data_IF_480905826597
#
_entry.id   IF_480905826597
#
_cell.length_a   1.000
_cell.length_b   1.000
_cell.length_c   1.000
_cell.angle_alpha   90.00
_cell.angle_beta   90.00
_cell.angle_gamma   90.00
#
_symmetry.space_group_name_H-M   'P 1'
#
loop_
_entity.id
_entity.type
_entity.pdbx_description
1 polymer ?
#
# COMPACT_ATOMS: atom_id res chain seq x y z
N UNK A 1 -21.69 30.37 23.01
CA UNK A 1 -20.71 31.42 22.21
C UNK A 1 -19.84 30.24 22.61
N UNK A 2 -19.37 29.81 21.59
CA UNK A 2 -17.94 28.71 21.39
C UNK A 2 -16.80 29.60 20.94
N UNK A 3 -16.10 29.87 21.66
CA UNK A 3 -14.84 30.89 21.15
C UNK A 3 -14.14 29.87 20.34
N UNK A 4 -14.05 30.37 19.14
CA UNK A 4 -13.31 29.64 18.01
C UNK A 4 -11.85 29.62 18.60
N UNK A 5 -11.35 29.05 18.81
CA UNK A 5 -9.98 29.09 19.18
C UNK A 5 -8.95 28.87 17.57
N UNK A 6 -7.95 30.40 17.19
CA UNK A 6 -7.55 30.52 16.04
C UNK A 6 -6.25 30.00 16.77
N UNK A 7 -5.85 28.73 16.16
CA UNK A 7 -4.28 27.68 16.32
C UNK A 7 -3.43 28.63 15.33
N UNK A 8 -2.49 28.70 15.79
CA UNK A 8 -1.31 29.64 15.22
C UNK A 8 0.09 28.00 14.94
N UNK A 9 -0.34 27.47 14.05
CA UNK A 9 0.74 26.25 13.56
C UNK A 9 1.70 26.62 13.46
N UNK A 10 2.69 27.29 14.20
CA UNK A 10 4.29 27.62 14.12
C UNK A 10 4.93 26.47 15.09
N UNK A 11 6.24 26.10 14.70
CA UNK A 11 6.86 25.36 15.46
C UNK A 11 7.60 26.10 16.84
N UNK A 12 7.59 25.30 17.74
CA UNK A 12 7.74 25.67 19.02
C UNK A 12 6.38 26.43 19.90
N UNK A 13 5.30 26.55 19.32
CA UNK A 13 3.80 26.93 20.09
C UNK A 13 3.23 25.24 20.63
N UNK A 14 2.53 25.36 21.41
CA UNK A 14 1.45 24.08 21.59
C UNK A 14 -0.17 24.62 21.43
N UNK A 15 -0.66 23.12 20.84
CA UNK A 15 -2.07 22.99 20.71
C UNK A 15 -2.80 22.03 21.46
N UNK A 16 -3.56 22.50 22.66
CA UNK A 16 -3.70 21.66 23.54
C UNK A 16 -2.63 21.07 24.51
N UNK A 17 -2.20 19.96 24.48
CA UNK A 17 -1.23 19.24 25.51
C UNK A 17 0.30 19.09 24.07
N UNK A 18 0.07 19.08 22.99
CA UNK A 18 0.97 19.16 21.66
C UNK A 18 2.13 20.06 21.49
N UNK A 19 3.24 19.88 21.92
CA UNK A 19 4.16 20.86 21.09
C UNK A 19 5.02 20.31 19.51
N UNK A 20 4.36 21.35 18.99
CA UNK A 20 5.13 21.22 17.47
C UNK A 20 6.75 21.35 17.47
N UNK A 21 6.91 20.64 17.02
CA UNK A 21 8.38 19.91 16.77
C UNK A 21 8.84 20.75 15.10
N UNK A 22 8.29 19.87 14.38
CA UNK A 22 8.78 19.81 12.74
C UNK A 22 7.49 19.75 11.93
N UNK A 23 7.70 20.83 10.90
CA UNK A 23 6.90 20.11 9.34
C UNK A 23 7.41 18.99 9.21
N UNK A 24 6.62 18.04 8.94
CA UNK A 24 6.84 16.92 7.93
C UNK A 24 5.81 16.88 6.84
N UNK A 25 5.10 17.32 6.55
CA UNK A 25 4.74 17.85 4.77
C UNK A 25 2.98 18.31 4.79
N UNK A 26 3.06 18.68 3.64
CA UNK A 26 1.53 18.60 3.15
C UNK A 26 0.91 17.72 2.29
N UNK A 27 -0.05 17.98 1.59
CA UNK A 27 -1.29 16.99 1.28
C UNK A 27 -2.13 17.50 0.77
N UNK A 28 -2.94 16.76 -0.22
CA UNK A 28 -4.46 17.72 -0.86
C UNK A 28 -5.41 17.94 -0.01
N UNK A 29 -5.08 17.71 1.70
CA UNK A 29 -6.50 17.33 2.55
C UNK A 29 -6.01 18.22 3.82
N UNK A 30 -4.46 18.37 3.69
CA UNK A 30 -4.04 19.04 4.82
C UNK A 30 -2.15 19.15 5.36
N UNK A 31 -2.10 19.87 6.50
CA UNK A 31 -0.32 19.93 7.01
C UNK A 31 -0.29 19.01 7.89
N UNK A 32 0.67 18.30 7.92
CA UNK A 32 1.05 17.40 9.20
C UNK A 32 2.08 17.56 9.68
N UNK A 33 2.57 17.85 10.81
CA UNK A 33 3.46 18.39 11.71
C UNK A 33 3.75 16.92 12.85
N UNK A 34 5.00 17.04 13.27
CA UNK A 34 5.31 16.26 14.34
C UNK A 34 5.06 16.86 15.42
N UNK A 35 4.79 16.56 16.76
CA UNK A 35 4.33 16.91 17.84
C UNK A 35 5.13 15.65 18.86
N UNK A 36 4.96 16.67 20.13
CA UNK A 36 5.49 16.11 21.23
C UNK A 36 4.41 16.19 22.15
N UNK A 37 4.17 15.32 23.20
CA UNK A 37 3.31 15.08 24.82
C UNK A 37 4.01 14.08 25.04
N UNK A 38 4.57 14.53 26.32
CA UNK A 38 5.31 13.93 27.34
C UNK A 38 6.47 13.17 27.09
N UNK A 39 6.81 13.84 25.99
CA UNK A 39 8.76 13.07 25.58
C UNK A 39 7.95 12.06 24.06
N UNK A 40 6.87 11.70 24.45
CA UNK A 40 6.80 10.90 23.59
C UNK A 40 5.78 12.02 22.18
N UNK A 41 6.60 11.37 20.53
CA UNK A 41 5.99 11.63 19.53
C UNK A 41 5.06 11.02 18.71
N UNK A 42 3.92 12.27 18.01
CA UNK A 42 2.76 12.17 17.28
C UNK A 42 3.15 12.88 15.64
N UNK A 43 2.18 12.09 14.89
CA UNK A 43 1.84 13.53 13.67
C UNK A 43 0.42 13.95 13.86
N UNK A 44 0.70 15.43 13.75
CA UNK A 44 -0.76 16.15 13.95
C UNK A 44 -1.08 16.05 12.28
N UNK A 45 -2.40 16.13 11.77
CA UNK A 45 -2.74 16.46 10.75
C UNK A 45 -3.85 17.75 10.79
N UNK A 46 -4.04 18.81 10.31
CA UNK A 46 -4.76 19.59 10.32
C UNK A 46 -5.13 20.14 8.84
N UNK A 47 -6.06 20.58 8.91
CA UNK A 47 -6.66 20.79 7.64
C UNK A 47 -6.12 22.15 6.97
N UNK A 48 -5.89 22.15 5.74
CA UNK A 48 -5.41 23.41 5.12
C UNK A 48 -5.57 24.48 4.84
N UNK A 49 -7.22 24.82 4.53
CA UNK A 49 -7.55 25.55 4.13
C UNK A 49 -8.92 25.87 5.21
N UNK A 50 -9.84 26.71 5.24
CA UNK A 50 -10.96 27.23 5.82
C UNK A 50 -12.35 27.55 5.33
N UNK A 51 -12.24 26.61 3.95
CA UNK A 51 -13.63 26.63 3.21
C UNK A 51 -14.59 25.51 3.91
N UNK A 52 -15.43 25.62 3.76
CA UNK A 52 -16.39 24.75 4.07
C UNK A 52 -16.17 23.37 3.72
N UNK A 53 -16.00 22.88 2.70
CA UNK A 53 -15.82 21.86 2.11
C UNK A 53 -14.30 20.88 2.25
N UNK A 54 -13.68 21.50 2.20
CA UNK A 54 -12.63 21.01 2.95
C UNK A 54 -12.41 20.98 4.43
N UNK A 55 -13.12 21.32 5.02
CA UNK A 55 -13.52 21.07 6.43
C UNK A 55 -14.61 19.63 6.68
N UNK A 56 -15.11 19.74 5.70
CA UNK A 56 -15.98 18.82 6.01
C UNK A 56 -15.90 17.37 5.16
N UNK A 57 -14.82 17.60 4.20
CA UNK A 57 -13.90 15.87 3.96
C UNK A 57 -13.08 15.89 5.25
N UNK A 58 -12.55 16.74 6.28
CA UNK A 58 -11.50 16.37 6.87
C UNK A 58 -12.39 15.60 8.11
N UNK A 59 -13.85 16.47 8.65
CA UNK A 59 -14.10 15.82 9.52
C UNK A 59 -14.56 14.88 9.35
N UNK A 60 -15.41 14.35 8.02
CA UNK A 60 -15.14 12.89 7.10
C UNK A 60 -14.35 11.65 7.82
N UNK A 61 -12.95 11.97 7.27
CA UNK A 61 -11.80 11.78 7.66
C UNK A 61 -11.86 11.04 9.05
N UNK A 62 -11.51 11.82 9.90
CA UNK A 62 -11.71 11.53 11.37
C UNK A 62 -13.07 10.65 11.43
N UNK A 63 -14.05 10.69 11.20
CA UNK A 63 -14.60 10.16 11.68
C UNK A 63 -14.72 8.50 10.87
N UNK A 64 -14.28 8.06 9.80
CA UNK A 64 -14.05 7.10 8.96
C UNK A 64 -12.95 6.38 9.72
N UNK A 65 -11.73 7.10 10.23
CA UNK A 65 -10.93 6.44 11.24
C UNK A 65 -11.17 6.41 12.55
N UNK A 66 -12.42 6.47 13.04
CA UNK A 66 -12.39 6.29 14.12
C UNK A 66 -13.66 5.50 14.17
N UNK A 67 -14.36 4.62 13.01
CA UNK A 67 -14.91 3.83 13.00
C UNK A 67 -14.56 2.44 12.83
N UNK A 68 -13.34 2.42 12.41
CA UNK A 68 -12.88 1.76 12.48
C UNK A 68 -11.18 1.15 12.88
N UNK A 69 -11.38 0.32 12.96
CA UNK A 69 -10.55 -0.24 14.83
C UNK A 69 -9.15 -1.73 14.08
N UNK A 70 -8.25 -1.17 13.28
CA UNK A 70 -7.34 -2.48 13.22
C UNK A 70 -6.10 -2.53 13.33
N UNK A 71 -5.13 -3.20 12.78
CA UNK A 71 -3.72 -3.09 13.20
C UNK A 71 -3.28 -2.18 11.15
N UNK A 72 -4.36 -2.75 10.70
CA UNK A 72 -3.44 -2.20 9.08
C UNK A 72 -4.15 -0.58 9.05
N UNK A 73 -5.03 -0.35 9.66
CA UNK A 73 -5.77 1.11 9.50
C UNK A 73 -5.17 2.09 10.26
N UNK A 74 -4.82 3.45 9.38
CA UNK A 74 -4.41 4.20 11.03
C UNK A 74 -5.18 4.89 11.75
N UNK A 75 -4.88 4.90 12.84
CA UNK A 75 -6.22 5.37 14.41
C UNK A 75 -5.37 6.82 14.41
N UNK A 76 -7.09 7.41 14.75
CA UNK A 76 -6.78 8.69 15.74
C UNK A 76 -6.99 8.53 17.17
N UNK A 77 -5.27 9.54 17.48
CA UNK A 77 -5.01 9.15 19.14
C UNK A 77 -5.97 10.29 19.58
N UNK A 78 -5.77 11.04 19.28
CA UNK A 78 -6.20 13.01 19.94
C UNK A 78 -7.28 13.95 18.95
N UNK A 79 -8.19 14.59 18.97
CA UNK A 79 -8.93 15.21 17.21
C UNK A 79 -9.60 16.64 18.56
N UNK A 80 -9.29 17.39 17.85
CA UNK A 80 -10.25 18.85 17.71
C UNK A 80 -10.73 19.62 16.72
N UNK A 81 -11.58 19.04 16.44
CA UNK A 81 -12.95 19.00 14.94
C UNK A 81 -13.32 20.47 15.11
N UNK A 82 -13.43 21.05 16.64
CA UNK A 82 -13.91 22.94 16.59
C UNK A 82 -12.57 23.73 16.39
N UNK A 83 -11.63 23.34 16.39
CA UNK A 83 -10.38 24.23 16.48
C UNK A 83 -10.45 24.38 15.06
N UNK A 84 -9.58 26.04 14.82
CA UNK A 84 -9.56 26.64 13.59
C UNK A 84 -8.01 26.75 13.61
N UNK A 85 -7.64 26.34 12.76
CA UNK A 85 -8.13 24.97 12.08
C UNK A 85 -8.46 23.65 12.59
N UNK A 86 -9.00 22.92 12.10
CA UNK A 86 -9.34 21.29 13.07
C UNK A 86 -8.13 20.73 12.32
N UNK A 87 -7.96 19.80 13.40
CA UNK A 87 -6.65 18.83 13.78
C UNK A 87 -7.23 17.51 14.43
N UNK A 88 -6.44 16.52 14.01
CA UNK A 88 -6.07 15.03 14.83
C UNK A 88 -4.91 14.70 14.91
N UNK A 89 -4.84 13.79 16.14
CA UNK A 89 -3.22 13.00 16.03
C UNK A 89 -3.53 11.50 15.98
N UNK A 90 -2.32 11.44 15.28
CA UNK A 90 -1.97 9.80 14.67
C UNK A 90 -0.76 9.44 15.24
N UNK A 91 -0.21 8.14 14.94
CA UNK A 91 0.59 7.74 15.45
C UNK A 91 2.06 8.33 14.21
N UNK A 92 3.15 8.42 14.67
CA UNK A 92 4.20 8.88 14.17
C UNK A 92 4.75 7.85 13.34
N UNK A 93 4.62 7.45 11.42
CA UNK A 93 4.85 6.55 11.16
C UNK A 93 6.59 7.16 10.45
N UNK A 94 7.43 6.15 10.42
CA UNK A 94 8.52 6.13 10.20
C UNK A 94 8.67 6.72 8.70
N UNK A 95 8.22 6.37 7.43
CA UNK A 95 7.76 6.51 6.50
C UNK A 95 6.86 5.61 5.60
N UNK A 96 6.78 6.68 4.42
CA UNK A 96 5.57 5.84 3.33
C UNK A 96 6.48 4.50 2.98
N UNK A 97 5.19 3.79 1.82
CA UNK A 97 5.45 2.54 1.49
C UNK A 97 6.79 2.76 0.23
N UNK A 98 6.13 4.15 -0.42
CA UNK A 98 6.71 5.22 -1.35
C UNK A 98 8.05 5.20 -1.39
N UNK A 99 8.31 6.03 0.24
CA UNK A 99 10.03 5.81 0.41
C UNK A 99 10.61 4.69 1.04
N UNK A 100 9.80 3.30 0.90
CA UNK A 100 10.17 1.97 1.58
C UNK A 100 10.33 1.30 0.10
N UNK A 101 10.09 1.78 -1.33
CA UNK A 101 10.12 1.03 -1.99
C UNK A 101 11.34 1.73 -2.94
N UNK A 102 11.77 3.26 -2.41
CA UNK A 102 12.86 4.08 -2.98
C UNK A 102 13.84 3.54 -2.17
N UNK A 103 14.06 2.32 -1.01
CA UNK A 103 15.16 2.33 -0.64
C UNK A 103 15.56 0.70 -0.53
N UNK A 104 14.83 0.40 -1.47
CA UNK A 104 15.02 -1.21 -1.81
C UNK A 104 14.78 -2.36 -0.47
N UNK A 105 13.08 -2.77 -1.32
CA UNK A 105 12.74 -3.78 0.02
C UNK A 105 13.44 -5.41 -1.01
N UNK A 106 13.26 -5.84 0.26
CA UNK A 106 13.57 -7.48 -0.21
C UNK A 106 11.98 -8.29 -0.84
N UNK A 107 12.03 -9.22 -1.50
CA UNK A 107 11.17 -9.65 -2.02
C UNK A 107 10.02 -10.15 -0.96
N UNK A 108 10.19 -10.64 0.76
CA UNK A 108 9.65 -10.98 1.53
C UNK A 108 8.91 -9.56 1.69
N UNK A 109 9.24 -8.20 2.24
CA UNK A 109 8.46 -7.15 2.27
C UNK A 109 7.80 -7.14 1.19
N UNK A 110 7.90 -6.86 0.37
CA UNK A 110 7.28 -6.44 -1.23
C UNK A 110 5.58 -7.14 -0.75
N UNK A 111 5.75 -8.43 -0.43
CA UNK A 111 4.84 -9.38 -0.51
C UNK A 111 4.18 -8.76 1.16
N UNK A 112 4.33 -9.01 2.22
CA UNK A 112 4.19 -8.44 3.28
C UNK A 112 3.41 -6.81 3.39
N UNK A 113 4.05 -6.10 2.74
CA UNK A 113 3.39 -4.85 2.97
C UNK A 113 2.31 -4.95 2.27
N UNK A 114 2.58 -5.49 0.98
CA UNK A 114 0.88 -5.55 -0.11
C UNK A 114 -0.23 -6.54 0.75
N UNK A 115 -0.11 -7.23 1.29
CA UNK A 115 -0.46 -8.59 1.57
C UNK A 115 -1.44 -7.16 2.83
N UNK A 116 -0.46 -6.64 3.88
CA UNK A 116 -1.44 -5.55 4.58
C UNK A 116 -1.79 -4.64 4.33
N UNK A 117 -2.01 -3.73 3.10
CA UNK A 117 -2.70 -2.96 2.69
C UNK A 117 -3.30 -3.61 2.13
N UNK A 118 -3.83 -4.99 1.21
CA UNK A 118 -5.54 -5.59 0.89
C UNK A 118 -6.04 -5.78 2.19
N UNK A 119 -5.15 -6.42 3.08
CA UNK A 119 -6.24 -6.34 4.73
C UNK A 119 -6.68 -5.23 5.03
N UNK A 120 -6.26 -4.20 5.15
CA UNK A 120 -6.53 -2.86 5.57
C UNK A 120 -7.80 -2.13 4.43
N UNK A 121 -7.79 -2.57 3.40
CA UNK A 121 -9.16 -2.25 2.25
C UNK A 121 -10.31 -3.30 2.28
N UNK A 122 -9.83 -4.59 2.59
CA UNK A 122 -10.53 -5.94 2.72
C UNK A 122 -11.06 -5.13 4.18
N UNK A 123 -11.04 -4.86 4.88
CA UNK A 123 -11.84 -4.31 6.27
C UNK A 123 -12.79 -3.22 6.25
N UNK A 124 -12.11 -2.09 5.33
CA UNK A 124 -13.02 -1.21 4.67
C UNK A 124 -14.18 -1.62 3.86
N UNK A 125 -13.87 -2.41 3.06
CA UNK A 125 -15.18 -3.13 2.22
C UNK A 125 -15.78 -3.88 2.27
N UNK A 126 -15.72 -4.00 3.92
CA UNK A 126 -16.07 -4.98 5.18
C UNK A 126 -17.27 -4.56 5.85
N UNK A 127 -16.87 -3.19 5.95
CA UNK A 127 -17.40 -1.90 6.74
C UNK A 127 -18.22 -0.99 5.62
N UNK A 128 -18.27 -1.75 4.56
CA UNK A 128 -18.82 -0.95 3.24
C UNK A 128 -18.46 0.88 3.07
N UNK A 129 -16.81 0.55 3.14
CA UNK A 129 -15.94 1.89 3.23
C UNK A 129 -15.24 1.65 1.99
N UNK A 130 -15.54 2.70 0.80
CA UNK A 130 -14.26 2.60 -0.41
C UNK A 130 -13.34 3.36 0.14
N UNK A 131 -12.15 3.82 -0.35
CA UNK A 131 -11.07 4.08 -0.12
C UNK A 131 -10.96 5.19 -0.86
N UNK A 132 -10.93 5.14 -2.64
CA UNK A 132 -10.87 5.63 -3.33
C UNK A 132 -9.44 6.65 -3.67
N UNK A 133 -8.26 6.20 -3.00
CA UNK A 133 -7.31 7.04 -3.43
C UNK A 133 -5.75 5.91 -2.23
N UNK A 134 -6.16 4.77 -3.12
CA UNK A 134 -5.03 3.89 -2.39
C UNK A 134 -4.05 4.13 -3.65
N UNK A 135 -2.24 4.56 -2.70
CA UNK A 135 -1.42 4.77 -3.18
C UNK A 135 -0.14 4.63 -2.64
N UNK A 136 1.13 4.06 -3.05
CA UNK A 136 2.08 3.96 -1.79
C UNK A 136 2.13 5.12 -1.23
N UNK A 137 2.14 6.16 -1.54
CA UNK A 137 2.17 7.53 -0.11
C UNK A 137 1.05 7.16 0.64
N UNK A 138 -0.17 6.82 0.89
CA UNK A 138 -1.29 6.52 1.73
C UNK A 138 -0.79 5.35 2.32
N UNK A 139 -0.14 4.81 2.53
CA UNK A 139 0.37 3.12 3.40
C UNK A 139 1.72 3.54 3.66
N UNK A 140 1.49 3.72 5.01
CA UNK A 140 2.25 4.34 6.34
C UNK A 140 3.04 3.02 7.08
N UNK A 141 4.26 2.92 7.07
CA UNK A 141 5.04 2.30 8.03
C UNK A 141 5.23 2.42 9.57
N UNK A 142 4.80 1.95 10.38
CA UNK A 142 4.86 1.77 11.55
C UNK A 142 4.89 0.50 12.27
N UNK A 143 6.07 0.67 13.06
CA UNK A 143 7.05 -0.45 13.73
C UNK A 143 7.07 -1.96 12.52
N UNK A 144 6.89 -1.88 11.50
CA UNK A 144 7.07 -2.94 10.33
C UNK A 144 5.46 -3.00 9.96
N UNK A 145 4.82 -2.76 10.29
CA UNK A 145 3.27 -2.73 9.76
C UNK A 145 2.87 -1.29 9.25
N UNK A 146 2.36 -2.11 8.20
CA UNK A 146 1.52 -0.77 6.79
C UNK A 146 0.53 -0.86 7.57
N UNK A 147 0.16 0.73 7.54
CA UNK A 147 -1.10 1.42 7.85
C UNK A 147 -1.83 2.36 6.93
N UNK A 148 -2.95 1.94 6.33
CA UNK A 148 -3.78 2.48 4.91
C UNK A 148 -4.48 4.01 5.92
N UNK A 149 -4.08 5.00 5.12
CA UNK A 149 -3.94 6.02 5.60
C UNK A 149 -4.76 7.25 4.48
N UNK A 150 -5.07 8.33 5.03
CA UNK A 150 -5.92 9.44 3.81
C UNK A 150 -7.37 8.77 3.65
N UNK A 151 -8.13 8.53 4.34
CA UNK A 151 -9.55 8.01 4.15
C UNK A 151 -10.21 9.70 3.62
N UNK A 152 -9.66 10.39 3.40
CA UNK A 152 -10.42 11.93 3.18
C UNK A 152 -11.56 11.94 1.91
N UNK A 153 -10.82 11.11 0.99
CA UNK A 153 -11.98 10.78 -0.04
C UNK A 153 -12.62 9.06 0.19
N UNK A 154 -12.94 8.65 1.14
CA UNK A 154 -13.56 7.58 1.58
C UNK A 154 -15.06 7.68 1.49
N UNK A 155 -15.57 6.85 1.05
CA UNK A 155 -17.04 6.73 0.70
C UNK A 155 -18.01 5.31 1.26
N UNK A 156 -18.61 5.90 2.36
CA UNK A 156 -19.80 4.92 2.91
C UNK A 156 -20.77 4.46 1.56
N UNK A 157 -20.71 3.37 1.30
CA UNK A 157 -22.06 2.95 0.18
C UNK A 157 -23.33 2.99 0.84
N UNK A 158 -24.01 3.18 1.75
CA UNK A 158 -25.23 2.99 2.14
C UNK A 158 -25.73 4.30 2.84
N UNK A 159 -25.02 5.43 2.73
CA UNK A 159 -25.05 6.80 3.38
C UNK A 159 -25.31 7.81 2.17
N UNK A 160 -26.46 8.65 2.01
CA UNK A 160 -26.20 10.06 0.96
C UNK A 160 -25.12 10.66 1.52
N UNK A 161 -24.05 10.57 1.28
CA UNK A 161 -22.73 11.39 1.68
C UNK A 161 -22.76 12.49 0.44
N UNK A 162 -22.64 13.14 0.75
CA UNK A 162 -22.26 14.48 -0.60
C UNK A 162 -21.10 14.10 -1.24
N UNK A 163 -21.26 13.89 -2.29
CA UNK A 163 -20.14 12.91 -3.19
C UNK A 163 -18.96 14.53 -3.53
N UNK A 164 -17.88 14.62 -2.71
CA UNK A 164 -17.42 15.29 -2.59
C UNK A 164 -15.92 15.22 -4.23
N UNK A 165 -16.35 15.93 -5.08
CA UNK A 165 -15.49 15.76 -6.54
C UNK A 165 -13.97 15.89 -6.16
N UNK A 166 -12.98 15.22 -6.56
CA UNK A 166 -11.90 15.42 -6.85
C UNK A 166 -11.19 16.58 -6.97
N UNK A 167 -10.61 17.45 -6.10
CA UNK A 167 -10.48 18.89 -6.49
C UNK A 167 -9.67 18.75 -7.86
N UNK A 168 -9.38 20.07 -8.47
CA UNK A 168 -8.94 19.85 -9.69
C UNK A 168 -7.00 20.10 -9.25
N UNK A 169 -6.53 19.67 -7.99
CA UNK A 169 -5.21 19.63 -7.44
C UNK A 169 -4.66 18.25 -8.29
N UNK A 170 -3.47 19.51 -9.34
CA UNK A 170 -2.65 18.68 -10.63
C UNK A 170 -1.64 17.96 -10.00
N UNK A 171 -1.60 17.07 -8.95
CA UNK A 171 -0.70 16.81 -8.53
C UNK A 171 -0.42 14.98 -9.30
N UNK A 172 0.56 15.09 -10.06
CA UNK A 172 0.93 13.94 -11.32
C UNK A 172 0.62 12.58 -11.25
N UNK A 173 1.04 12.44 -9.82
CA UNK A 173 1.33 10.85 -9.11
C UNK A 173 0.01 10.40 -8.56
N UNK A 174 -1.42 10.97 -8.78
CA UNK A 174 -2.58 10.46 -8.11
C UNK A 174 -3.31 10.01 -8.91
N UNK A 175 -3.14 10.31 -10.42
CA UNK A 175 -3.74 9.55 -11.46
C UNK A 175 -3.15 8.06 -11.99
N UNK A 176 -2.03 7.88 -12.05
CA UNK A 176 -1.29 6.64 -12.26
C UNK A 176 -2.33 5.60 -11.39
N UNK A 177 -2.75 5.59 -10.28
CA UNK A 177 -3.48 4.70 -9.57
C UNK A 177 -4.91 4.73 -10.15
N UNK A 178 -5.36 5.32 -10.33
CA UNK A 178 -7.19 6.23 -10.08
C UNK A 178 -7.97 5.08 -11.34
N UNK A 179 -8.75 4.57 -10.98
CA UNK A 179 -9.82 3.41 -11.42
C UNK A 179 -10.40 4.51 -12.79
N UNK A 180 -10.36 4.11 -14.26
CA UNK A 180 -10.71 4.83 -15.35
C UNK A 180 -12.18 5.22 -15.26
N UNK A 181 -12.76 4.56 -14.66
CA UNK A 181 -14.67 5.16 -14.56
C UNK A 181 -14.45 6.24 -13.28
N UNK A 182 -13.26 6.64 -12.14
CA UNK A 182 -13.34 7.55 -11.51
C UNK A 182 -13.22 8.62 -12.47
N UNK A 183 -12.24 8.85 -13.25
CA UNK A 183 -11.60 9.68 -14.11
C UNK A 183 -11.95 10.21 -15.14
N UNK A 184 -13.09 9.64 -15.74
CA UNK A 184 -13.89 9.87 -16.99
C UNK A 184 -15.09 10.20 -16.41
N UNK A 185 -15.46 11.52 -16.62
CA UNK A 185 -17.15 12.40 -16.38
C UNK A 185 -17.51 12.58 -15.22
N UNK A 186 -16.32 12.70 -14.11
CA UNK A 186 -17.03 13.26 -12.65
C UNK A 186 -18.15 12.41 -12.30
N UNK A 187 -17.59 10.48 -12.56
CA UNK A 187 -18.79 9.36 -11.91
C UNK A 187 -17.83 9.06 -10.46
N UNK A 188 -16.98 9.63 -10.17
CA UNK A 188 -16.45 9.76 -8.61
C UNK A 188 -17.70 8.93 -7.93
N UNK A 189 -19.42 9.62 -8.52
CA UNK A 189 -20.01 9.24 -7.32
C UNK A 189 -20.56 8.22 -7.31
N UNK A 190 -20.31 6.67 -8.72
CA UNK A 190 -20.41 5.57 -8.65
C UNK A 190 -19.09 4.17 -8.39
N UNK A 191 -18.19 5.07 -7.84
CA UNK A 191 -17.19 4.07 -6.89
C UNK A 191 -17.29 3.08 -6.30
N UNK A 192 -17.04 1.92 -6.27
CA UNK A 192 -17.58 1.10 -5.68
C UNK A 192 -16.20 -0.14 -5.09
N UNK A 193 -16.33 -0.81 -4.82
CA UNK A 193 -14.94 -2.02 -4.16
C UNK A 193 -14.13 -2.39 -5.27
N UNK A 194 -14.59 -2.00 -7.09
CA UNK A 194 -13.72 -2.34 -8.17
C UNK A 194 -12.65 -1.42 -8.46
N UNK A 195 -13.24 -0.11 -7.92
CA UNK A 195 -12.47 1.05 -8.04
C UNK A 195 -11.07 0.93 -6.97
N UNK A 196 -11.07 0.56 -5.95
CA UNK A 196 -9.80 0.06 -4.92
C UNK A 196 -8.63 -1.20 -5.31
N UNK A 197 -9.89 -1.90 -6.35
CA UNK A 197 -8.94 -3.24 -6.19
C UNK A 197 -8.16 -3.10 -7.72
N UNK A 198 -8.55 -1.88 -8.85
CA UNK A 198 -7.86 -0.95 -9.30
C UNK A 198 -6.32 -0.67 -9.38
N UNK A 199 -6.66 0.30 -8.21
CA UNK A 199 -6.04 0.41 -7.61
C UNK A 199 -4.82 0.18 -6.77
N UNK A 200 -5.11 -1.22 -6.12
CA UNK A 200 -4.48 -1.92 -5.55
C UNK A 200 -3.70 -3.03 -6.90
N UNK A 201 -3.89 -3.13 -7.80
CA UNK A 201 -3.38 -3.43 -8.89
C UNK A 201 -2.41 -2.48 -9.16
N UNK A 202 -2.69 -1.27 -9.34
CA UNK A 202 -1.46 -0.34 -10.12
C UNK A 202 -0.32 0.30 -8.78
N UNK A 203 -0.70 -0.66 -7.48
CA UNK A 203 0.10 -0.46 -6.51
C UNK A 203 1.10 -1.53 -5.96
N UNK A 204 0.45 -2.96 -6.36
CA UNK A 204 1.21 -4.07 -6.82
C UNK A 204 2.04 -3.81 -7.68
N UNK A 205 1.92 -3.19 -8.99
CA UNK A 205 2.97 -3.16 -10.00
C UNK A 205 4.19 -1.92 -9.33
N UNK A 206 3.97 -1.04 -8.59
CA UNK A 206 4.98 0.08 -8.38
C UNK A 206 5.68 -0.99 -7.59
N UNK A 207 4.93 -1.77 -6.14
CA UNK A 207 5.89 -2.46 -4.97
C UNK A 207 6.97 -3.39 -5.99
N UNK A 208 6.35 -4.29 -6.58
CA UNK A 208 7.07 -5.13 -7.36
C UNK A 208 8.21 -5.01 -8.90
N UNK A 209 7.88 -3.34 -9.42
CA UNK A 209 8.74 -3.17 -10.25
C UNK A 209 9.71 -1.93 -9.51
N UNK A 210 9.93 -2.11 -8.15
CA UNK A 210 11.12 -1.28 -7.80
C UNK A 210 11.05 0.05 -7.92
N UNK A 211 9.54 0.83 -7.77
CA UNK A 211 8.96 2.30 -8.18
C UNK A 211 8.79 2.04 -9.58
N UNK A 212 9.20 1.84 -10.40
CA UNK A 212 8.88 1.92 -11.71
C UNK A 212 6.94 2.78 -11.84
N UNK A 213 6.67 3.69 -12.66
CA UNK A 213 5.43 4.87 -12.55
C UNK A 213 3.82 3.27 -13.16
N UNK A 214 2.94 3.28 -12.26
CA UNK A 214 2.07 2.38 -12.78
C UNK A 214 0.90 2.91 -13.80
N UNK A 215 1.31 3.91 -14.64
CA UNK A 215 1.28 4.89 -15.54
C UNK A 215 0.96 3.60 -16.98
N UNK A 216 2.08 3.20 -17.27
CA UNK A 216 1.77 1.60 -17.96
C UNK A 216 2.59 0.34 -17.20
N UNK A 217 1.70 -0.35 -17.53
CA UNK A 217 1.95 -1.37 -16.64
C UNK A 217 2.96 -2.10 -17.71
N UNK A 218 4.31 -2.91 -17.78
CA UNK A 218 5.18 -3.18 -18.45
C UNK A 218 5.44 -4.55 -18.27
N UNK A 219 5.24 -5.83 -18.65
CA UNK A 219 5.45 -7.36 -18.03
C UNK A 219 6.62 -7.65 -17.85
N UNK A 220 7.53 -6.86 -18.79
CA UNK A 220 9.56 -7.16 -18.18
C UNK A 220 10.07 -6.89 -17.10
N UNK A 221 8.75 -5.92 -16.12
CA UNK A 221 9.23 -5.63 -14.97
C UNK A 221 8.89 -6.28 -13.91
N UNK A 222 8.23 -7.17 -14.18
CA UNK A 222 7.75 -8.18 -12.61
C UNK A 222 7.48 -9.34 -13.36
N UNK A 223 7.60 -10.20 -12.59
CA UNK A 223 7.27 -11.61 -12.58
C UNK A 223 5.79 -12.22 -13.52
N UNK A 224 5.97 -13.07 -14.09
CA UNK A 224 5.07 -13.41 -14.29
C UNK A 224 3.47 -13.76 -13.88
N UNK A 225 3.59 -14.25 -12.76
CA UNK A 225 2.77 -14.79 -11.24
C UNK A 225 2.01 -12.98 -11.22
N UNK A 226 3.07 -12.15 -10.94
CA UNK A 226 2.68 -11.01 -9.73
C UNK A 226 1.62 -10.45 -11.16
N UNK A 227 2.55 -10.52 -12.61
CA UNK A 227 1.64 -9.61 -14.05
C UNK A 227 0.42 -10.29 -13.92
N UNK A 228 -0.03 -11.72 -13.76
CA UNK A 228 -0.86 -12.23 -13.58
C UNK A 228 -2.07 -11.82 -12.65
N UNK A 229 -1.87 -10.96 -11.41
CA UNK A 229 -2.75 -10.67 -10.50
C UNK A 229 -2.57 -9.19 -11.31
N UNK A 230 -1.78 -8.79 -10.99
CA UNK A 230 -2.00 -6.92 -12.02
C UNK A 230 -2.96 -7.01 -12.80
N UNK A 231 -2.72 -7.91 -13.98
CA UNK A 231 -3.59 -7.92 -15.11
C UNK A 231 -5.16 -8.16 -14.22
N UNK A 232 -5.85 -8.90 -13.63
CA UNK A 232 -6.80 -9.40 -13.52
C UNK A 232 -7.39 -7.80 -12.60
N UNK A 233 -7.07 -7.22 -11.89
CA UNK A 233 -6.55 -6.34 -11.52
C UNK A 233 -7.21 -5.04 -12.41
N UNK A 234 -6.12 -4.40 -13.31
CA UNK A 234 -6.49 -3.74 -13.44
C UNK A 234 -7.15 -3.57 -14.90
N UNK A 235 -7.76 -4.45 -15.07
CA UNK A 235 -9.00 -4.76 -16.38
C UNK A 235 -9.76 -3.20 -16.44
N UNK A 236 -10.76 -2.57 -17.07
CA UNK A 236 -12.31 -2.12 -17.26
C UNK A 236 -12.84 -2.78 -16.30
N UNK A 237 -13.31 -4.04 -16.45
CA UNK A 237 -14.15 -4.65 -15.53
C UNK A 237 -12.93 -5.62 -14.70
N UNK A 238 -12.33 -5.35 -13.42
CA UNK A 238 -11.54 -6.48 -12.75
C UNK A 238 -12.50 -7.83 -12.58
N UNK A 239 -11.19 -8.40 -12.85
CA UNK A 239 -11.60 -10.12 -12.79
C UNK A 239 -11.67 -10.14 -11.38
N UNK A 240 -11.30 -10.14 -10.49
CA UNK A 240 -11.19 -10.24 -9.33
C UNK A 240 -12.72 -9.50 -8.21
N UNK A 241 -13.68 -10.17 -8.19
CA UNK A 241 -14.81 -9.20 -7.46
C UNK A 241 -14.44 -9.12 -5.63
N UNK A 242 -13.74 -9.20 -5.25
CA UNK A 242 -13.01 -8.58 -3.94
C UNK A 242 -11.38 -8.45 -3.70
N UNK A 243 -11.08 -7.98 -2.28
CA UNK A 243 -10.20 -7.93 -2.10
C UNK A 243 -9.36 -9.28 -1.52
N UNK A 244 -10.22 -10.21 -1.11
CA UNK A 244 -9.98 -11.65 -0.85
C UNK A 244 -9.48 -12.69 -1.65
N UNK A 245 -9.76 -12.02 -2.86
CA UNK A 245 -8.78 -13.13 -3.91
C UNK A 245 -7.71 -12.63 -4.57
N UNK A 246 -7.36 -11.61 -4.34
CA UNK A 246 -6.26 -10.88 -4.18
C UNK A 246 -4.93 -11.26 -2.97
N UNK A 247 -5.84 -11.38 -1.70
CA UNK A 247 -4.92 -11.82 -1.20
C UNK A 247 -4.55 -13.38 -1.04
N UNK A 248 -5.65 -13.96 -1.09
CA UNK A 248 -5.19 -15.63 -1.81
C UNK A 248 -4.40 -15.79 -2.99
N UNK A 249 -4.46 -14.67 -3.74
CA UNK A 249 -3.41 -15.19 -4.83
C UNK A 249 -2.23 -14.64 -4.66
N UNK A 250 -2.00 -13.58 -4.04
CA UNK A 250 -0.46 -13.34 -3.10
C UNK A 250 0.45 -13.99 -2.25
N UNK A 251 -1.13 -14.57 -1.55
CA UNK A 251 -0.15 -15.92 -0.60
C UNK A 251 0.16 -16.88 -1.07
N UNK A 252 -0.20 -17.32 -2.54
CA UNK A 252 -0.31 -18.14 -3.07
C UNK A 252 1.21 -18.42 -3.49
N UNK A 253 1.73 -17.09 -4.40
CA UNK A 253 2.74 -16.59 -5.13
C UNK A 253 4.05 -16.46 -4.17
N UNK A 254 3.65 -15.85 -2.37
CA UNK A 254 4.60 -16.09 -1.36
C UNK A 254 4.81 -17.02 -1.39
N UNK A 255 4.11 -18.20 -0.56
CA UNK A 255 4.71 -19.41 -0.27
C UNK A 255 5.23 -20.44 -1.74
N UNK A 256 5.15 -19.95 -2.30
CA UNK A 256 5.57 -20.73 -3.72
C UNK A 256 7.12 -20.34 -3.58
N UNK A 257 7.21 -18.79 -3.77
CA UNK A 257 9.10 -18.40 -3.87
C UNK A 257 9.41 -18.88 -2.43
N UNK A 258 8.72 -18.43 -1.36
CA UNK A 258 9.58 -18.09 -0.04
C UNK A 258 10.16 -19.92 0.32
N UNK A 259 9.26 -20.87 -0.32
CA UNK A 259 9.25 -22.19 -0.40
C UNK A 259 10.25 -23.31 -1.28
N UNK A 260 10.34 -21.97 -2.40
CA UNK A 260 11.20 -22.65 -3.52
C UNK A 260 12.69 -22.61 -2.99
N UNK A 261 13.56 -24.12 -2.85
CA UNK A 261 15.06 -24.03 -2.98
C UNK A 261 15.42 -23.37 -4.09
N UNK A 262 17.05 -22.90 -3.25
CA UNK A 262 17.97 -22.26 -4.32
C UNK A 262 18.19 -24.05 -5.34
N UNK A 263 18.89 -23.51 -5.98
CA UNK A 263 19.78 -24.35 -7.30
C UNK A 263 20.81 -25.21 -6.44
N UNK A 264 21.77 -24.82 -5.40
CA UNK A 264 22.84 -25.25 -4.42
C UNK A 264 21.69 -25.89 -3.40
N UNK A 265 20.90 -25.73 -2.52
CA UNK A 265 20.01 -26.12 -2.24
C UNK A 265 19.54 -27.92 -2.51
N UNK A 266 18.73 -27.59 -3.78
CA UNK A 266 18.41 -28.87 -4.67
C UNK A 266 19.43 -29.99 -5.01
N UNK A 267 20.64 -29.25 -5.70
CA UNK A 267 21.91 -30.04 -5.59
C UNK A 267 22.24 -30.89 -4.28
N UNK A 268 22.70 -30.23 -3.72
CA UNK A 268 22.88 -30.79 -2.17
C UNK A 268 22.02 -31.90 -1.59
N UNK A 269 20.75 -31.46 -1.52
CA UNK A 269 19.77 -32.44 -1.13
C UNK A 269 19.67 -34.01 -2.35
N UNK A 270 20.04 -34.00 -3.30
CA UNK A 270 20.33 -34.87 -4.33
C UNK A 270 20.97 -35.64 -4.18
N UNK A 271 22.81 -34.77 -3.80
CA UNK A 271 23.88 -35.36 -3.37
C UNK A 271 23.44 -36.23 -1.69
N UNK A 272 22.61 -35.77 -1.38
CA UNK A 272 22.46 -36.52 0.23
C UNK A 272 21.43 -37.78 -0.20
N UNK A 273 21.05 -37.86 -1.05
CA UNK A 273 20.76 -39.39 -1.62
C UNK A 273 18.93 -39.13 -1.97
N UNK A 274 18.47 -38.14 -2.19
CA UNK A 274 16.76 -37.61 -1.95
C UNK A 274 16.95 -38.26 -3.27
N UNK A 275 15.56 -38.69 -4.27
CA UNK A 275 15.51 -39.69 -5.68
C UNK A 275 15.22 -38.87 -6.62
N UNK A 276 15.61 -39.54 -7.83
CA UNK A 276 15.56 -38.32 -9.40
C UNK A 276 14.44 -37.90 -9.48
N UNK A 277 13.02 -38.70 -8.90
CA UNK A 277 11.99 -38.16 -9.25
C UNK A 277 11.80 -36.75 -8.17
N UNK A 278 12.17 -36.52 -7.38
CA UNK A 278 12.36 -35.47 -6.37
C UNK A 278 12.90 -34.27 -7.10
N UNK A 279 14.04 -34.81 -7.30
CA UNK A 279 15.07 -33.89 -7.91
C UNK A 279 14.54 -33.42 -9.02
N UNK A 280 13.86 -33.89 -10.01
CA UNK A 280 13.39 -33.29 -11.25
C UNK A 280 12.24 -32.58 -11.03
N UNK A 281 11.42 -32.79 -9.68
CA UNK A 281 10.41 -31.95 -9.22
C UNK A 281 10.81 -30.76 -8.86
N UNK A 282 11.64 -30.54 -8.02
CA UNK A 282 12.33 -29.36 -7.33
C UNK A 282 13.11 -28.72 -8.41
N UNK A 283 13.79 -29.34 -9.18
CA UNK A 283 14.02 -28.26 -10.37
C UNK A 283 13.06 -27.32 -10.87
N UNK A 284 12.11 -28.57 -11.45
CA UNK A 284 10.68 -27.88 -12.02
C UNK A 284 10.02 -26.87 -11.65
N UNK A 285 9.99 -26.85 -9.99
CA UNK A 285 9.08 -26.10 -9.38
C UNK A 285 10.54 -24.53 -9.22
N UNK A 286 11.94 -24.77 -9.11
CA UNK A 286 12.60 -23.97 -9.75
C UNK A 286 12.62 -22.93 -10.87
N UNK A 287 12.56 -23.80 -11.76
CA UNK A 287 12.51 -22.70 -12.75
C UNK A 287 11.40 -21.99 -13.38
N UNK A 288 9.84 -22.40 -13.00
CA UNK A 288 8.37 -22.25 -12.64
C UNK A 288 9.08 -21.08 -12.05
N UNK A 289 9.70 -20.51 -10.74
CA UNK A 289 9.68 -19.96 -9.80
C UNK A 289 10.84 -18.88 -10.52
N UNK A 290 11.85 -18.87 -11.19
CA UNK A 290 12.95 -18.34 -11.57
C UNK A 290 12.79 -17.51 -13.43
N UNK A 291 11.24 -18.03 -14.20
CA UNK A 291 11.19 -18.02 -15.25
C UNK A 291 11.04 -16.63 -15.64
N UNK A 292 11.08 -15.51 -14.54
CA UNK A 292 11.31 -13.91 -14.83
C UNK A 292 12.31 -13.44 -14.39
N UNK A 293 13.58 -14.21 -13.48
CA UNK A 293 14.81 -13.74 -13.71
C UNK A 293 15.46 -14.23 -13.87
N UNK A 294 16.17 -13.70 -15.46
CA UNK A 294 17.31 -14.23 -16.04
C UNK A 294 18.26 -13.77 -15.55
N UNK A 295 18.20 -12.43 -14.47
CA UNK A 295 19.75 -12.59 -13.28
C UNK A 295 20.04 -13.38 -12.29
N UNK A 296 18.63 -13.55 -11.89
CA UNK A 296 18.49 -14.63 -10.33
C UNK A 296 19.44 -16.29 -11.41
N UNK A 297 18.19 -16.31 -12.10
CA UNK A 297 19.29 -17.89 -13.08
C UNK A 297 20.33 -17.86 -12.96
N UNK A 298 21.17 -16.94 -13.97
CA UNK A 298 22.44 -16.51 -14.36
C UNK A 298 23.40 -16.74 -13.07
N UNK A 299 22.57 -15.24 -12.00
CA UNK A 299 24.05 -15.90 -10.24
C UNK A 299 23.53 -17.51 -9.54
N UNK A 300 22.33 -17.93 -10.04
CA UNK A 300 23.04 -19.29 -9.31
C UNK A 300 23.52 -20.18 -10.18
N UNK A 301 23.65 -20.14 -11.03
CA UNK A 301 24.51 -21.05 -12.06
C UNK A 301 25.91 -20.73 -11.96
N UNK A 302 25.77 -19.25 -11.56
CA UNK A 302 27.41 -19.48 -11.59
C UNK A 302 28.05 -19.53 -10.66
N UNK A 303 26.96 -19.70 -8.97
CA UNK A 303 27.58 -20.38 -7.89
C UNK A 303 27.66 -21.86 -7.73
N UNK A 304 27.18 -22.35 -8.57
CA UNK A 304 26.97 -24.41 -8.99
C UNK A 304 28.57 -24.29 -9.36
N UNK A 305 28.87 -25.52 -8.68
CA UNK A 305 30.18 -25.98 -9.37
C UNK A 305 30.02 -26.68 -9.77
N UNK A 306 31.02 -27.01 -11.02
CA UNK A 306 31.53 -28.10 -12.49
C UNK A 306 30.73 -29.56 -12.47
N UNK A 307 30.99 -29.94 -11.16
CA UNK A 307 29.93 -31.20 -11.33
C UNK A 307 28.55 -30.76 -11.28
N UNK A 308 28.27 -30.22 -10.35
CA UNK A 308 26.86 -29.88 -10.11
C UNK A 308 25.78 -29.69 -11.13
N UNK A 309 27.08 -28.61 -12.12
CA UNK A 309 26.04 -28.47 -13.67
C UNK A 309 26.31 -29.77 -13.96
N UNK A 310 27.20 -30.47 -14.39
CA UNK A 310 26.52 -31.90 -15.05
C UNK A 310 25.37 -32.86 -14.72
N UNK A 311 25.61 -32.89 -13.00
CA UNK A 311 24.52 -33.25 -12.59
C UNK A 311 23.12 -32.81 -13.24
N UNK A 312 22.77 -31.30 -13.18
CA UNK A 312 21.72 -30.82 -14.04
C UNK A 312 21.71 -30.87 -15.20
N UNK A 313 22.17 -31.65 -16.04
CA UNK A 313 22.63 -31.62 -17.64
C UNK A 313 22.04 -33.04 -18.12
N UNK A 314 21.85 -34.04 -17.02
CA UNK A 314 21.95 -35.86 -17.48
C UNK A 314 20.07 -35.67 -16.75
N UNK A 315 19.92 -35.04 -16.18
CA UNK A 315 18.24 -34.77 -15.94
C UNK A 315 17.38 -34.03 -16.81
#
# INVERSE_FOLDING_TARGET
NIQLVNIDMKIGNKIDEYEIIEYIGEGGMGTVFRVCKDGNYYALKTCRTDDEESILRFKREVRIMKSVHDSNIINVIDENLDAIPPYFIMPLCEQSLEDAVDGILTEEEKFDYSLQVCEGIQLLHNQKIIHRDIKPSNALLYKGIVKVADLGLGKFINRDSVCLTPTNDKTMGTYDYVAPEIYIDGKGRDADERSDIYSIGKLLYYVFSDGESPLFVNSSKVSADIFSIIGKCTKVMPNYQNVSEIINALNICKKTRMTALSLEDIVSKHKAGVNDVQFAEDIYQYLLTSQNDLGLLIQDLKVLKKDDFQLLLKH
#
